data_IF_409312754873
#
_entry.id   IF_409312754873
#
_cell.length_a   1.000
_cell.length_b   1.000
_cell.length_c   1.000
_cell.angle_alpha   90.00
_cell.angle_beta   90.00
_cell.angle_gamma   90.00
#
_symmetry.space_group_name_H-M   'P 1'
#
loop_
_entity.id
_entity.type
_entity.pdbx_description
1 polymer ?
#
# COMPACT_ATOMS: atom_id res chain seq x y z
N UNK A 1 -12.37 7.09 -35.60
CA UNK A 1 -12.38 8.89 -35.11
C UNK A 1 -13.40 9.13 -33.95
N UNK A 2 -13.41 8.62 -32.69
CA UNK A 2 -14.68 8.67 -31.66
C UNK A 2 -14.27 10.05 -31.32
N UNK A 3 -15.36 10.76 -31.24
CA UNK A 3 -15.27 12.19 -31.19
C UNK A 3 -15.30 12.30 -29.55
N UNK A 4 -13.93 12.79 -28.85
CA UNK A 4 -13.83 13.09 -27.43
C UNK A 4 -14.53 14.79 -27.23
N UNK A 5 -15.81 14.13 -27.25
CA UNK A 5 -16.66 15.59 -26.79
C UNK A 5 -16.49 15.91 -25.11
N UNK A 6 -15.59 17.41 -25.35
CA UNK A 6 -15.17 17.58 -24.57
C UNK A 6 -16.00 18.53 -23.51
N UNK A 7 -17.24 17.88 -23.46
CA UNK A 7 -18.42 18.26 -22.71
C UNK A 7 -18.22 18.07 -21.38
N UNK A 8 -17.38 17.33 -20.67
CA UNK A 8 -17.45 16.53 -20.15
C UNK A 8 -15.85 16.83 -18.70
N UNK A 9 -15.52 17.41 -18.86
CA UNK A 9 -14.52 17.83 -17.98
C UNK A 9 -14.84 18.27 -16.49
N UNK A 10 -15.07 17.24 -15.84
CA UNK A 10 -15.96 17.06 -14.02
C UNK A 10 -16.05 16.11 -13.41
N UNK A 11 -16.25 14.81 -14.39
CA UNK A 11 -17.25 13.38 -14.16
C UNK A 11 -16.20 12.60 -14.45
N UNK A 12 -15.59 12.27 -15.35
CA UNK A 12 -15.02 11.30 -15.40
C UNK A 12 -13.51 11.08 -14.59
N UNK A 13 -13.94 10.68 -13.10
CA UNK A 13 -12.32 10.43 -12.75
C UNK A 13 -11.59 9.01 -12.90
N UNK A 14 -10.32 9.42 -13.64
CA UNK A 14 -9.19 8.77 -13.94
C UNK A 14 -8.08 9.24 -12.81
N UNK A 15 -7.68 7.72 -12.44
CA UNK A 15 -6.86 7.83 -11.64
C UNK A 15 -5.80 7.32 -12.36
N UNK A 16 -4.29 7.94 -11.90
CA UNK A 16 -2.89 7.80 -12.34
C UNK A 16 -2.04 6.14 -12.33
N UNK A 17 -1.27 5.86 -12.88
CA UNK A 17 -0.56 5.35 -13.21
C UNK A 17 0.60 5.65 -11.85
N UNK A 18 0.81 5.00 -11.16
CA UNK A 18 2.44 5.71 -10.35
C UNK A 18 3.80 5.33 -11.06
N UNK A 19 3.83 4.59 -11.65
CA UNK A 19 4.95 4.28 -12.80
C UNK A 19 4.17 3.89 -14.24
N UNK A 20 4.67 5.60 -15.20
CA UNK A 20 3.39 4.96 -16.11
C UNK A 20 4.23 4.07 -17.71
N UNK A 21 5.68 4.10 -17.11
CA UNK A 21 6.08 3.66 -18.71
C UNK A 21 6.21 2.09 -17.93
N UNK A 22 5.58 1.37 -17.13
CA UNK A 22 5.63 -0.03 -16.76
C UNK A 22 4.16 -0.54 -16.81
N UNK A 23 3.82 -1.43 -17.92
CA UNK A 23 2.43 -2.22 -18.23
C UNK A 23 2.62 -3.52 -18.05
N UNK A 24 3.55 -4.36 -17.88
CA UNK A 24 4.06 -5.48 -17.22
C UNK A 24 5.28 -5.84 -17.06
N UNK A 25 5.35 -7.53 -16.80
CA UNK A 25 6.55 -8.32 -16.86
C UNK A 25 7.11 -7.82 -15.15
N UNK A 26 8.44 -8.40 -14.66
CA UNK A 26 9.54 -8.21 -14.17
C UNK A 26 9.65 -6.28 -14.01
N UNK A 27 9.56 -5.62 -13.64
CA UNK A 27 10.14 -4.23 -13.47
C UNK A 27 11.65 -4.20 -13.49
N UNK A 28 11.87 -3.78 -14.27
CA UNK A 28 13.27 -2.59 -13.88
C UNK A 28 14.11 -2.55 -13.20
N UNK A 29 15.49 -2.49 -12.82
CA UNK A 29 15.70 -2.65 -11.60
C UNK A 29 15.34 -2.99 -10.20
N UNK A 30 15.75 -2.42 -8.76
CA UNK A 30 15.44 -2.83 -7.67
C UNK A 30 15.02 -1.71 -6.69
N UNK A 31 14.75 -2.15 -5.05
CA UNK A 31 14.71 -0.86 -4.48
C UNK A 31 16.12 -0.34 -3.87
N UNK A 32 17.33 -0.43 -4.34
CA UNK A 32 18.46 -0.16 -4.33
C UNK A 32 19.02 0.44 -5.13
N UNK A 33 18.12 0.24 -6.72
CA UNK A 33 18.39 1.10 -8.07
C UNK A 33 17.24 1.08 -8.86
N UNK A 34 16.65 2.39 -8.44
CA UNK A 34 15.03 2.21 -9.00
C UNK A 34 15.13 2.82 -10.05
N UNK A 35 14.60 2.19 -10.74
CA UNK A 35 14.00 1.92 -12.73
C UNK A 35 13.15 3.46 -12.66
N UNK A 36 12.32 3.38 -11.28
CA UNK A 36 10.32 4.07 -11.91
C UNK A 36 10.99 5.55 -11.97
N UNK A 37 10.43 5.67 -13.33
CA UNK A 37 10.09 6.95 -13.45
C UNK A 37 8.37 7.29 -13.18
N UNK A 38 8.73 8.27 -11.94
CA UNK A 38 7.41 8.54 -11.23
C UNK A 38 6.96 9.73 -11.40
N UNK A 39 5.70 9.99 -11.36
CA UNK A 39 5.24 12.02 -11.01
C UNK A 39 5.43 12.52 -10.15
N UNK A 40 6.02 13.09 -9.89
CA UNK A 40 6.66 14.39 -8.85
C UNK A 40 7.97 13.63 -8.64
N UNK A 41 8.47 13.34 -9.74
CA UNK A 41 10.39 12.52 -9.40
C UNK A 41 11.07 12.88 -11.01
N UNK A 42 10.84 11.84 -11.74
CA UNK A 42 11.11 12.38 -13.67
C UNK A 42 10.26 12.60 -14.52
N UNK A 43 8.85 12.55 -13.94
CA UNK A 43 7.89 13.55 -14.36
C UNK A 43 7.52 14.05 -13.27
N UNK A 44 6.83 15.07 -14.18
CA UNK A 44 6.34 16.15 -13.54
C UNK A 44 5.31 15.95 -12.23
N UNK A 45 4.99 16.55 -11.15
CA UNK A 45 3.93 16.25 -9.94
C UNK A 45 2.61 16.47 -10.78
N UNK A 46 1.88 15.95 -9.75
CA UNK A 46 0.31 16.10 -10.16
C UNK A 46 -0.61 17.00 -8.99
N UNK A 47 0.21 18.03 -8.35
CA UNK A 47 -0.37 19.00 -7.31
C UNK A 47 -0.71 20.15 -7.90
N UNK A 48 -1.15 20.59 -8.83
CA UNK A 48 -1.70 21.17 -9.37
C UNK A 48 -3.35 21.66 -9.75
N UNK A 49 -3.81 22.89 -10.39
CA UNK A 49 -4.92 22.71 -10.82
C UNK A 49 -5.34 21.69 -11.75
N UNK A 50 -4.59 21.58 -12.91
CA UNK A 50 -4.48 20.77 -14.39
C UNK A 50 -2.65 20.36 -14.65
N UNK A 51 -3.26 19.15 -15.22
CA UNK A 51 -2.48 18.51 -15.43
C UNK A 51 -2.35 17.73 -17.02
N UNK A 52 -1.43 17.69 -17.72
CA UNK A 52 -1.24 17.27 -19.05
C UNK A 52 -0.82 15.98 -18.76
N UNK A 53 -0.71 14.49 -19.48
CA UNK A 53 -0.34 13.70 -19.06
C UNK A 53 -1.19 12.58 -20.26
N UNK A 54 -0.28 11.45 -20.82
CA UNK A 54 -0.62 10.21 -22.24
C UNK A 54 -2.02 9.99 -21.50
N UNK A 55 -2.91 10.09 -22.05
CA UNK A 55 -4.51 8.47 -22.24
C UNK A 55 -3.60 7.39 -21.32
N UNK A 56 -2.71 6.71 -21.87
CA UNK A 56 -2.31 6.02 -21.66
C UNK A 56 -1.84 5.28 -19.77
N UNK A 57 -1.58 6.49 -19.19
CA UNK A 57 -0.98 6.92 -17.85
C UNK A 57 -2.25 6.91 -16.89
N UNK A 58 -3.68 6.72 -17.70
CA UNK A 58 -5.21 7.27 -16.61
C UNK A 58 -5.59 6.03 -16.72
N UNK A 59 -6.41 5.28 -15.56
CA UNK A 59 -7.35 4.00 -15.49
C UNK A 59 -8.37 4.93 -15.09
N UNK A 60 -9.89 3.90 -15.22
CA UNK A 60 -11.13 4.67 -14.61
C UNK A 60 -11.02 4.66 -13.35
N UNK A 61 -11.77 5.73 -12.63
CA UNK A 61 -11.65 5.38 -10.83
C UNK A 61 -13.17 4.63 -10.83
N UNK A 62 -12.73 3.52 -9.41
CA UNK A 62 -13.73 3.12 -9.28
C UNK A 62 -14.93 4.23 -9.01
N UNK A 63 -16.68 4.01 -9.28
CA UNK A 63 -17.15 4.97 -9.26
C UNK A 63 -17.59 4.73 -8.12
N UNK A 64 -17.68 3.80 -7.07
CA UNK A 64 -17.93 3.87 -5.65
C UNK A 64 -16.95 4.78 -4.71
N UNK A 65 -16.43 4.99 -5.43
CA UNK A 65 -15.39 6.08 -4.35
C UNK A 65 -15.35 7.29 -4.57
N UNK A 66 -15.30 8.12 -3.74
CA UNK A 66 -15.17 9.86 -4.00
C UNK A 66 -13.73 10.31 -4.72
N UNK A 67 -13.71 11.74 -5.45
CA UNK A 67 -12.60 11.58 -5.73
C UNK A 67 -11.05 11.52 -5.05
N UNK A 68 -11.55 12.31 -3.60
CA UNK A 68 -10.63 11.99 -2.88
C UNK A 68 -9.87 10.27 -2.39
N UNK A 69 -10.94 9.48 -1.89
CA UNK A 69 -10.66 8.39 -1.93
C UNK A 69 -9.84 7.40 -3.19
N UNK A 70 -10.34 8.06 -3.88
CA UNK A 70 -9.74 7.81 -5.47
C UNK A 70 -8.64 7.48 -5.84
N UNK A 71 -8.29 9.10 -5.08
CA UNK A 71 -6.39 9.70 -5.58
C UNK A 71 -5.67 8.97 -4.94
N UNK A 72 -5.96 7.86 -3.53
CA UNK A 72 -5.26 7.12 -2.79
C UNK A 72 -5.01 5.98 -3.11
N UNK A 73 -5.48 5.12 -4.37
CA UNK A 73 -4.95 4.25 -4.41
C UNK A 73 -3.92 3.78 -6.01
N UNK A 74 -3.79 5.28 -6.25
CA UNK A 74 -2.32 5.20 -7.37
C UNK A 74 -0.93 4.51 -6.17
N UNK A 75 -0.99 5.02 -5.89
CA UNK A 75 0.65 4.84 -4.76
C UNK A 75 0.34 3.62 -3.56
N UNK A 76 -0.64 4.15 -2.70
CA UNK A 76 -0.75 3.01 -1.61
C UNK A 76 -1.60 1.92 -1.71
N UNK A 77 -2.67 1.94 -2.17
CA UNK A 77 -3.34 0.56 -2.49
C UNK A 77 -2.58 -0.29 -3.42
N UNK A 78 -2.23 -0.15 -4.79
CA UNK A 78 -1.41 -0.39 -5.69
C UNK A 78 -0.46 -0.55 -4.92
N UNK A 79 0.64 -0.28 -4.38
CA UNK A 79 1.75 -1.13 -3.86
C UNK A 79 1.91 -1.98 -2.81
N UNK A 80 0.40 -1.68 -2.11
CA UNK A 80 -0.09 -3.06 -0.67
C UNK A 80 -0.38 -4.15 -1.54
N UNK A 81 -1.42 -4.10 -2.74
CA UNK A 81 -1.79 -4.99 -4.06
C UNK A 81 -0.48 -5.71 -4.75
N UNK A 82 0.29 -4.83 -5.16
CA UNK A 82 1.48 -5.83 -5.58
C UNK A 82 2.61 -6.61 -4.57
N UNK A 83 2.62 -6.12 -3.30
CA UNK A 83 2.99 -7.09 -2.53
C UNK A 83 2.53 -8.10 -2.16
N UNK A 84 1.61 -7.97 -1.62
CA UNK A 84 0.27 -9.17 -1.69
C UNK A 84 -0.13 -10.16 -2.59
N UNK A 85 -0.84 -9.75 -3.47
CA UNK A 85 -1.33 -10.38 -4.32
C UNK A 85 -0.28 -10.81 -5.45
N UNK A 86 0.45 -9.79 -6.02
CA UNK A 86 1.27 -10.11 -7.18
C UNK A 86 2.66 -10.89 -7.08
N UNK A 87 2.97 -10.27 -5.20
CA UNK A 87 4.67 -10.74 -5.54
C UNK A 87 4.30 -11.86 -4.38
N UNK A 88 3.58 -11.56 -3.08
CA UNK A 88 3.57 -12.57 -1.91
C UNK A 88 2.47 -14.01 -2.67
N UNK A 89 1.81 -13.71 -3.36
CA UNK A 89 0.29 -14.15 -3.77
C UNK A 89 -0.70 -14.80 -2.41
N UNK A 90 -0.36 -14.06 -1.39
CA UNK A 90 -1.49 -14.21 -0.10
C UNK A 90 -2.54 -15.31 -0.39
N UNK A 91 -2.87 -16.18 0.52
CA UNK A 91 -4.04 -17.27 0.02
C UNK A 91 -4.64 -16.88 1.97
N UNK A 92 -6.03 -17.32 1.86
CA UNK A 92 -6.79 -17.93 3.19
C UNK A 92 -5.58 -18.51 4.00
N UNK A 93 -5.78 -18.66 5.38
CA UNK A 93 -5.25 -19.55 6.30
C UNK A 93 -3.54 -18.67 6.39
N UNK A 94 -2.95 -17.57 5.31
CA UNK A 94 -1.39 -17.41 5.60
C UNK A 94 -1.46 -16.43 6.92
N UNK A 95 -0.64 -16.22 7.42
CA UNK A 95 0.12 -15.27 8.36
C UNK A 95 0.65 -13.79 8.00
N UNK A 96 0.13 -12.80 7.65
CA UNK A 96 0.60 -11.24 7.37
C UNK A 96 0.98 -10.19 8.33
N UNK A 97 2.37 -10.28 8.76
CA UNK A 97 2.92 -9.12 9.30
C UNK A 97 2.74 -7.59 8.77
N UNK A 98 2.58 -6.07 9.38
CA UNK A 98 2.44 -5.38 8.75
C UNK A 98 3.34 -4.33 10.01
N UNK A 99 4.39 -4.32 9.44
CA UNK A 99 5.41 -3.24 10.32
C UNK A 99 4.93 -1.89 10.16
N UNK A 100 4.01 -1.45 10.24
CA UNK A 100 3.38 0.06 9.81
C UNK A 100 2.01 0.29 10.05
N UNK A 101 1.87 1.53 10.00
CA UNK A 101 0.19 1.92 10.55
C UNK A 101 0.06 3.34 9.44
N UNK A 102 0.96 3.30 8.09
CA UNK A 102 1.01 4.44 7.23
C UNK A 102 -0.19 3.86 6.07
N UNK A 103 -0.61 4.98 5.19
CA UNK A 103 -1.70 4.33 3.88
C UNK A 103 -1.37 3.27 3.52
N UNK A 104 -0.53 2.84 3.11
CA UNK A 104 -0.26 1.50 2.29
C UNK A 104 -0.47 0.32 3.22
N UNK A 105 0.04 0.27 4.32
CA UNK A 105 0.10 -0.38 5.37
C UNK A 105 -1.50 -0.61 5.76
N UNK A 106 -2.37 0.20 5.86
CA UNK A 106 -3.90 -0.38 6.23
C UNK A 106 -4.46 -0.62 5.17
N UNK A 107 -4.33 -0.10 3.63
CA UNK A 107 -4.24 -1.09 2.47
C UNK A 107 -3.87 -2.71 2.67
N UNK A 108 -3.15 -2.61 3.10
CA UNK A 108 -2.25 -3.74 3.27
C UNK A 108 -2.74 -4.48 4.46
N UNK A 109 -3.42 -4.21 5.12
CA UNK A 109 -4.41 -4.82 6.39
C UNK A 109 -5.42 -5.38 5.68
N UNK A 110 -6.15 -4.03 4.91
CA UNK A 110 -7.95 -4.56 4.34
C UNK A 110 -7.52 -5.86 3.23
N UNK A 111 -6.78 -5.72 2.00
CA UNK A 111 -6.26 -6.69 1.39
C UNK A 111 -5.81 -7.96 2.04
N UNK A 112 -5.00 -8.21 2.91
CA UNK A 112 -4.70 -9.19 3.61
C UNK A 112 -5.80 -10.27 4.21
N UNK A 113 -7.12 -9.16 4.69
CA UNK A 113 -8.02 -9.97 5.30
C UNK A 113 -9.18 -10.24 4.13
N UNK A 114 -9.59 -9.17 2.96
CA UNK A 114 -10.02 -9.47 1.76
C UNK A 114 -9.40 -11.34 1.50
N UNK A 115 -8.09 -11.55 1.76
CA UNK A 115 -7.93 -12.48 1.09
C UNK A 115 -7.81 -13.76 2.23
N UNK A 116 -8.70 -13.51 3.59
CA UNK A 116 -9.29 -14.62 4.28
C UNK A 116 -7.48 -14.57 4.96
N UNK A 117 -6.58 -13.66 5.37
CA UNK A 117 -5.30 -14.20 5.94
C UNK A 117 -5.46 -13.81 7.21
N UNK A 118 -4.45 -14.33 8.22
CA UNK A 118 -4.69 -13.64 9.96
C UNK A 118 -3.53 -12.31 9.36
N UNK A 119 -3.78 -11.32 10.35
CA UNK A 119 -2.94 -9.63 9.85
C UNK A 119 -2.55 -9.67 11.12
N UNK A 120 -1.26 -9.73 11.63
CA UNK A 120 -0.64 -8.81 12.54
C UNK A 120 -0.27 -7.24 12.36
N UNK A 121 -0.62 -6.29 12.93
CA UNK A 121 0.07 -4.86 12.52
C UNK A 121 1.10 -4.77 13.95
N UNK A 122 2.35 -4.12 13.53
CA UNK A 122 3.15 -3.95 14.65
C UNK A 122 3.02 -2.05 14.59
N UNK A 123 3.24 -1.71 15.57
CA UNK A 123 3.15 0.15 15.41
C UNK A 123 3.15 0.63 16.66
N UNK A 124 2.77 1.91 17.07
CA UNK A 124 3.00 2.94 18.05
C UNK A 124 1.46 2.23 19.23
N UNK A 125 1.37 2.39 20.39
CA UNK A 125 0.22 1.98 20.99
C UNK A 125 -0.87 2.73 20.34
N UNK A 126 -0.86 4.14 20.09
CA UNK A 126 -1.29 5.32 20.17
C UNK A 126 -2.56 4.91 18.68
N UNK A 127 -2.30 3.91 17.91
CA UNK A 127 -2.58 3.44 16.60
C UNK A 127 -3.39 2.25 16.54
N UNK A 128 -3.43 1.66 17.88
CA UNK A 128 -4.24 -0.16 18.24
C UNK A 128 -5.35 0.48 17.79
N UNK A 129 -6.45 0.71 18.71
CA UNK A 129 -7.42 0.82 18.64
C UNK A 129 -8.25 1.08 16.86
N UNK A 130 -7.69 2.14 16.12
CA UNK A 130 -7.81 2.13 15.00
C UNK A 130 -7.58 1.14 13.82
N UNK A 131 -6.77 0.33 14.51
CA UNK A 131 -5.84 -0.57 13.63
C UNK A 131 -6.94 -1.76 13.80
N UNK A 132 -6.97 -2.30 14.95
CA UNK A 132 -7.76 -3.24 15.17
C UNK A 132 -9.35 -3.23 14.92
N UNK A 133 -9.64 -1.66 14.62
CA UNK A 133 -11.40 -1.87 14.22
C UNK A 133 -11.25 -1.71 12.71
N UNK A 134 -10.13 -1.90 12.07
CA UNK A 134 -10.14 -2.08 10.78
C UNK A 134 -9.78 -3.59 10.38
N UNK A 135 -9.69 -4.37 11.28
CA UNK A 135 -9.87 -5.77 11.49
C UNK A 135 -8.60 -6.82 11.54
N UNK A 136 -7.36 -5.84 12.05
CA UNK A 136 -6.57 -6.92 12.47
C UNK A 136 -6.72 -8.18 13.74
N UNK A 137 -6.04 -8.87 13.32
CA UNK A 137 -6.39 -10.01 14.15
C UNK A 137 -5.04 -9.81 15.43
N UNK A 138 -4.48 -9.00 15.57
CA UNK A 138 -3.05 -8.98 16.45
C UNK A 138 -2.73 -7.72 16.25
N UNK A 139 -2.08 -6.76 17.39
CA UNK A 139 -1.68 -5.87 17.48
C UNK A 139 -0.37 -5.89 18.74
N UNK A 140 0.95 -5.45 18.16
CA UNK A 140 2.12 -5.46 18.72
C UNK A 140 2.32 -4.14 18.74
N UNK A 141 2.53 -3.71 20.02
CA UNK A 141 2.81 -1.88 20.24
C UNK A 141 4.57 -2.39 20.39
N UNK A 142 5.23 -1.34 19.58
CA UNK A 142 6.53 -0.92 19.39
C UNK A 142 7.26 -0.79 20.26
N UNK A 143 6.53 0.12 21.55
CA UNK A 143 6.88 0.39 22.62
C UNK A 143 7.19 -1.18 23.62
N UNK A 144 6.35 -1.74 23.55
CA UNK A 144 6.65 -3.29 23.88
C UNK A 144 7.94 -4.10 23.65
N UNK A 145 7.81 -3.65 22.37
CA UNK A 145 9.35 -4.46 21.64
C UNK A 145 10.56 -3.46 22.14
N UNK A 146 10.47 -2.31 22.54
CA UNK A 146 11.83 -1.15 22.80
C UNK A 146 12.23 -1.96 24.07
N UNK A 147 12.31 -3.50 24.35
CA UNK A 147 12.94 -4.36 25.48
C UNK A 147 14.65 -4.08 24.79
N UNK A 148 15.58 -3.21 26.13
CA UNK A 148 16.63 -2.96 26.03
C UNK A 148 17.02 -3.67 25.50
N UNK A 149 18.18 -4.09 24.94
CA UNK A 149 19.15 -5.21 24.25
C UNK A 149 19.58 -5.97 25.54
N UNK A 150 19.52 -5.48 26.83
CA UNK A 150 20.54 -6.26 28.23
C UNK A 150 18.99 -7.65 28.22
N UNK A 151 17.45 -6.91 28.00
CA UNK A 151 16.76 -7.78 28.22
C UNK A 151 16.42 -9.08 26.88
N UNK A 152 16.94 -8.89 26.06
CA UNK A 152 17.32 -10.23 25.00
C UNK A 152 17.99 -11.37 25.78
N UNK A 153 19.47 -10.78 26.05
CA UNK A 153 20.16 -11.74 26.95
C UNK A 153 19.32 -12.32 27.94
N UNK A 154 18.43 -12.14 28.46
CA UNK A 154 17.65 -12.41 29.32
C UNK A 154 16.81 -14.45 28.96
N UNK A 155 15.96 -13.74 27.75
CA UNK A 155 15.20 -14.47 27.10
C UNK A 155 16.11 -15.63 26.33
N UNK A 156 17.16 -15.47 26.01
CA UNK A 156 17.74 -16.74 25.24
C UNK A 156 18.26 -17.86 26.57
N UNK A 157 18.24 -17.46 27.66
CA UNK A 157 18.80 -18.04 28.72
C UNK A 157 17.11 -18.69 28.99
N UNK A 158 15.77 -18.23 28.84
CA UNK A 158 15.18 -19.46 29.23
C UNK A 158 14.25 -20.19 28.34
N UNK A 159 14.84 -20.29 27.12
CA UNK A 159 14.01 -21.33 26.31
C UNK A 159 15.36 -23.00 25.97
N UNK A 160 16.32 -23.23 26.98
CA UNK A 160 16.99 -24.73 26.84
C UNK A 160 16.65 -24.97 28.78
N UNK A 161 15.11 -25.30 29.04
CA UNK A 161 15.44 -25.93 29.78
C UNK A 161 13.63 -26.29 29.89
N UNK A 162 12.73 -27.48 28.71
CA UNK A 162 11.69 -28.40 29.19
C UNK A 162 12.01 -29.62 28.07
#
# INVERSE_FOLDING_TARGET
>A
MSAWQMDGIGRNLLTLRNTPDWTDGLRPGNARTPSYRTPGGFYPGVLAQYVVMSEEWLVHAPVTLTTAEASTLPCDDLTAWFALAERARVRAGDTVLIPATGGVALFGLQIAKAHGAHVIVYGRAKNRERTMASGADHFIEKERLNMNIENLRNYQNLKISS
#
